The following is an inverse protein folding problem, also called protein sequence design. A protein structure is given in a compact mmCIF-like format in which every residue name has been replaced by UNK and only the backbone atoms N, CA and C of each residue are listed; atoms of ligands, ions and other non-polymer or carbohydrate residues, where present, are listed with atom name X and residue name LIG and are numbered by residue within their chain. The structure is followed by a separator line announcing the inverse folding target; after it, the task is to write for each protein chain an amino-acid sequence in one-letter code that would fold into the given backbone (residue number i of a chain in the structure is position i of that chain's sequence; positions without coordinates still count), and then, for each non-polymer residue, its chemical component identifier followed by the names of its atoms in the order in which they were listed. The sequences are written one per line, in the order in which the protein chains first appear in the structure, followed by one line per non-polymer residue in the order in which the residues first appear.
data_IF_176956987806
#
_entry.id   IF_176956987806
#
_cell.length_a   1.000
_cell.length_b   1.000
_cell.length_c   1.000
_cell.angle_alpha   90.00
_cell.angle_beta   90.00
_cell.angle_gamma   90.00
#
_symmetry.space_group_name_H-M   'P 1'
#
loop_
_entity.id
_entity.type
_entity.pdbx_description
1 polymer ?
#
# COMPACT_ATOMS: atom_id res chain seq x y z
N UNK A 1 9.56 -0.26 -29.82
CA UNK A 1 9.83 -1.16 -28.32
C UNK A 1 8.98 -0.86 -27.53
N UNK A 2 8.64 -1.88 -27.43
CA UNK A 2 7.44 -2.39 -26.03
C UNK A 2 8.60 -2.47 -24.89
N UNK A 3 8.73 -1.49 -23.61
CA UNK A 3 9.04 -1.62 -22.82
C UNK A 3 8.70 -2.92 -21.63
N UNK A 4 9.37 -3.97 -21.99
CA UNK A 4 8.73 -5.09 -21.05
C UNK A 4 9.24 -4.82 -19.35
N UNK A 5 8.10 -4.16 -18.98
CA UNK A 5 8.27 -3.54 -17.36
C UNK A 5 8.49 -5.04 -16.44
N UNK A 6 9.69 -5.20 -15.98
CA UNK A 6 9.63 -5.95 -14.91
C UNK A 6 8.86 -5.92 -13.62
N UNK A 7 8.08 -7.66 -14.11
CA UNK A 7 6.94 -7.76 -12.76
C UNK A 7 7.20 -7.33 -11.65
N UNK A 8 7.90 -7.13 -11.22
CA UNK A 8 8.47 -6.48 -9.93
C UNK A 8 8.02 -5.41 -9.52
N UNK A 9 7.53 -4.46 -10.77
CA UNK A 9 7.55 -2.62 -9.80
C UNK A 9 5.56 -2.85 -9.41
N UNK A 10 5.40 -2.00 -8.59
CA UNK A 10 4.04 -1.46 -8.41
C UNK A 10 3.57 -0.98 -10.03
N UNK A 11 2.64 -0.51 -10.01
CA UNK A 11 1.66 0.06 -10.89
C UNK A 11 2.19 1.49 -10.50
N UNK A 12 2.10 2.13 -12.05
CA UNK A 12 2.41 3.49 -11.92
C UNK A 12 2.10 4.02 -10.79
N UNK A 13 0.73 4.50 -11.25
CA UNK A 13 0.01 5.45 -10.17
C UNK A 13 -0.34 4.74 -8.77
N UNK A 14 0.32 3.67 -8.42
CA UNK A 14 0.29 3.07 -6.87
C UNK A 14 1.43 4.08 -6.60
N UNK A 15 2.92 3.63 -7.28
CA UNK A 15 4.40 4.61 -7.31
C UNK A 15 4.26 5.93 -7.30
N UNK A 16 3.03 6.59 -7.56
CA UNK A 16 3.41 8.12 -7.53
C UNK A 16 2.32 8.65 -6.50
N UNK A 17 1.12 7.39 -6.08
CA UNK A 17 0.60 7.63 -4.71
C UNK A 17 1.47 7.73 -3.83
N UNK A 18 2.39 6.48 -3.27
CA UNK A 18 3.38 6.03 -2.40
C UNK A 18 4.79 7.71 -2.38
N UNK A 19 5.17 7.66 -3.59
CA UNK A 19 6.07 9.29 -3.58
C UNK A 19 5.23 10.10 -3.37
N UNK A 20 4.23 10.39 -2.98
CA UNK A 20 3.36 11.62 -2.51
C UNK A 20 2.93 11.58 -1.33
N UNK A 21 2.99 10.00 -0.48
CA UNK A 21 3.39 9.86 1.02
C UNK A 21 4.54 10.63 1.50
N UNK A 22 5.34 10.20 0.68
CA UNK A 22 7.00 10.54 1.12
C UNK A 22 7.89 9.15 1.28
N UNK A 23 7.38 8.27 0.54
CA UNK A 23 7.80 6.97 0.44
C UNK A 23 8.74 6.76 -0.70
N UNK A 24 10.00 6.27 -0.92
CA UNK A 24 10.75 6.01 -2.26
C UNK A 24 10.20 4.40 -2.77
N UNK A 25 9.10 4.60 -4.16
CA UNK A 25 8.42 3.59 -4.77
C UNK A 25 9.87 2.57 -5.09
N UNK A 26 11.02 3.35 -5.53
CA UNK A 26 12.21 2.65 -6.28
C UNK A 26 13.52 1.76 -5.20
N UNK A 27 12.73 1.69 -3.73
CA UNK A 27 13.97 1.42 -3.32
C UNK A 27 13.67 -0.12 -2.82
N UNK A 28 14.66 -0.73 -2.52
CA UNK A 28 14.40 -2.32 -2.53
C UNK A 28 13.31 -2.80 -1.40
N UNK A 29 13.35 -3.84 -1.79
CA UNK A 29 11.54 -4.52 -1.36
C UNK A 29 11.54 -4.44 0.06
N UNK A 30 12.71 -4.87 1.14
CA UNK A 30 12.89 -4.40 2.57
C UNK A 30 12.32 -3.10 3.15
N UNK A 31 12.99 -2.36 2.36
CA UNK A 31 13.48 -0.64 2.61
C UNK A 31 12.43 -0.31 2.65
N UNK A 32 11.52 -0.58 1.65
CA UNK A 32 10.10 -0.38 0.92
C UNK A 32 8.96 -0.55 1.84
N UNK A 33 9.28 -1.89 2.28
CA UNK A 33 7.91 -2.44 3.12
C UNK A 33 8.17 -1.87 4.87
N UNK A 34 9.28 -1.25 5.43
CA UNK A 34 9.37 -0.50 6.60
C UNK A 34 9.40 0.74 6.04
N UNK A 35 9.13 1.12 5.22
CA UNK A 35 8.73 2.97 4.74
C UNK A 35 6.87 3.01 4.76
N UNK A 36 6.70 1.92 3.95
CA UNK A 36 5.22 2.10 3.80
C UNK A 36 4.43 1.51 4.87
N UNK A 37 5.14 0.74 5.94
CA UNK A 37 4.67 0.68 7.22
C UNK A 37 5.02 1.60 8.32
N UNK A 38 6.34 2.32 8.21
CA UNK A 38 6.08 3.42 8.98
C UNK A 38 5.05 4.79 8.67
N UNK A 39 4.91 4.93 7.20
CA UNK A 39 4.29 5.61 6.54
C UNK A 39 2.59 5.63 6.81
N UNK A 40 1.92 4.56 6.92
CA UNK A 40 0.92 3.94 7.80
C UNK A 40 0.50 4.33 8.95
N UNK A 41 1.64 3.53 10.05
CA UNK A 41 1.52 4.21 11.46
C UNK A 41 1.65 5.33 11.64
N UNK A 42 2.12 6.68 10.64
CA UNK A 42 2.14 8.26 11.10
C UNK A 42 0.58 8.31 10.58
N UNK A 43 0.27 7.80 10.05
CA UNK A 43 -1.64 8.21 9.62
C UNK A 43 -2.03 7.17 10.82
N UNK A 44 -1.54 6.92 11.73
CA UNK A 44 -2.64 6.10 12.78
C UNK A 44 -3.26 4.26 12.57
N UNK A 45 -2.60 4.14 11.25
CA UNK A 45 -2.94 2.83 10.73
C UNK A 45 -2.56 1.98 11.59
N UNK A 46 -3.23 0.74 11.76
CA UNK A 46 -3.08 -0.16 12.42
C UNK A 46 -2.96 -1.69 11.35
N UNK A 47 -2.14 -2.54 11.49
CA UNK A 47 -2.08 -3.08 9.95
C UNK A 47 -1.94 -4.92 10.61
N UNK A 48 -2.66 -5.62 10.18
CA UNK A 48 -2.33 -7.43 10.48
C UNK A 48 -1.99 -7.85 8.99
N UNK A 49 -1.44 -8.62 8.68
CA UNK A 49 -1.06 -9.41 6.98
C UNK A 49 -0.99 -10.69 7.50
N UNK A 50 -1.15 -11.28 6.31
CA UNK A 50 -1.22 -12.89 6.48
C UNK A 50 -1.19 -13.04 4.70
N UNK A 51 -1.14 -14.36 4.33
CA UNK A 51 -0.75 -15.05 2.63
C UNK A 51 -2.26 -15.75 3.10
N UNK A 52 -2.82 -15.38 2.03
CA UNK A 52 -4.04 -16.51 1.24
C UNK A 52 -3.61 -17.10 -0.14
N UNK A 53 -4.57 -17.77 -0.46
CA UNK A 53 -4.56 -18.39 -1.94
C UNK A 53 -4.60 -17.65 -3.32
N UNK A 54 -4.72 -16.79 -2.98
CA UNK A 54 -4.89 -15.07 -3.99
C UNK A 54 -3.09 -14.58 -3.57
N UNK A 55 -2.51 -14.45 -2.65
CA UNK A 55 -1.30 -13.80 -2.56
C UNK A 55 -1.25 -12.90 -1.24
N UNK A 56 -0.86 -11.91 -1.25
CA UNK A 56 -0.35 -11.32 0.36
C UNK A 56 -1.99 -10.87 0.62
N UNK A 57 -2.36 -10.47 1.38
CA UNK A 57 -3.40 -9.59 2.17
C UNK A 57 -3.63 -8.81 3.38
N UNK A 58 -3.40 -7.16 3.47
CA UNK A 58 -3.43 -6.65 4.28
C UNK A 58 -4.50 -6.23 5.03
N UNK A 59 -4.65 -6.12 6.30
CA UNK A 59 -6.23 -6.21 6.92
C UNK A 59 -5.44 -4.35 7.83
N UNK A 60 -6.57 -3.16 7.35
CA UNK A 60 -6.40 -2.55 8.32
C UNK A 60 -7.30 -2.76 9.45
N UNK A 61 -6.51 -2.47 10.79
CA UNK A 61 -7.39 -2.83 11.79
C UNK A 61 -8.53 -1.31 12.52
N UNK A 62 -7.46 -0.18 11.97
CA UNK A 62 -8.17 0.98 12.54
C UNK A 62 -7.52 2.05 11.78
N UNK A 63 -8.15 2.98 11.56
CA UNK A 63 -9.57 3.50 12.03
C UNK A 63 -10.38 3.24 12.00
N UNK A 64 -10.45 2.56 10.32
CA UNK A 64 -11.90 1.66 9.67
C UNK A 64 -10.93 0.42 9.52
N UNK A 65 -12.00 -0.91 9.37
CA UNK A 65 -11.70 -2.52 9.13
C UNK A 65 -11.63 -2.30 7.53
N UNK A 66 -10.33 -2.72 6.95
CA UNK A 66 -10.09 -2.71 5.30
C UNK A 66 -9.56 -3.80 5.76
N UNK A 67 -9.80 -4.58 3.80
CA UNK A 67 -8.94 -5.78 3.59
C UNK A 67 -8.28 -5.32 2.03
N UNK A 68 -7.04 -5.02 2.47
CA UNK A 68 -5.97 -5.14 0.67
C UNK A 68 -5.55 -6.03 0.28
N UNK A 69 -5.46 -6.17 -1.18
CA UNK A 69 -4.98 -7.42 -1.66
C UNK A 69 -3.86 -7.18 -2.50
N UNK A 70 -3.04 -7.64 -2.81
CA UNK A 70 -1.71 -7.76 -3.72
C UNK A 70 -0.87 -9.26 -3.81
N UNK A 71 -0.03 -8.94 -4.91
CA UNK A 71 0.67 -9.91 -5.78
C UNK A 71 1.94 -10.09 -4.89
N UNK A 72 2.05 -9.11 -3.85
CA UNK A 72 3.40 -8.69 -3.30
C UNK A 72 3.17 -8.21 -1.83
N UNK A 73 3.75 -7.93 -0.70
CA UNK A 73 2.98 -6.96 0.18
C UNK A 73 3.45 -6.12 0.18
N UNK A 74 4.56 -5.41 -0.62
CA UNK A 74 4.58 -3.69 -0.92
C UNK A 74 3.07 -3.16 -1.52
N UNK A 75 2.93 -4.25 -2.82
CA UNK A 75 1.45 -3.69 -3.35
C UNK A 75 0.09 -3.69 -2.47
N UNK A 76 0.02 -4.56 -1.82
CA UNK A 76 -1.35 -4.80 -0.41
C UNK A 76 -0.63 -3.87 0.74
N UNK A 77 0.07 -3.43 0.98
CA UNK A 77 0.51 -1.95 2.25
C UNK A 77 0.06 -0.76 1.08
N UNK A 78 0.87 -0.73 0.06
CA UNK A 78 0.86 0.65 -1.04
C UNK A 78 -0.88 0.53 -1.15
N UNK A 79 -1.84 -0.12 -1.27
CA UNK A 79 -3.38 -0.20 -1.64
C UNK A 79 -3.69 0.19 0.09
N UNK A 80 -3.34 -0.28 0.93
CA UNK A 80 -3.60 0.34 2.55
C UNK A 80 -3.14 1.75 2.32
N UNK A 81 -1.81 2.02 2.34
CA UNK A 81 -1.56 3.58 2.36
C UNK A 81 -2.45 4.37 1.55
N UNK A 82 -2.66 3.94 0.31
CA UNK A 82 -3.52 5.04 -0.54
C UNK A 82 -5.15 4.96 0.13
N UNK A 83 -5.59 4.03 0.86
CA UNK A 83 -6.83 4.67 1.47
C UNK A 83 -6.70 5.68 2.74
N UNK A 84 -5.78 5.19 3.30
CA UNK A 84 -5.73 6.56 4.34
C UNK A 84 -5.49 7.58 3.94
N UNK A 85 -4.70 7.63 2.66
CA UNK A 85 -4.74 9.37 1.86
C UNK A 85 -5.68 9.29 1.59
N UNK A 86 -6.41 8.87 0.63
CA UNK A 86 -7.84 9.39 0.57
C UNK A 86 -9.20 9.62 1.67
N UNK A 87 -8.77 8.62 3.17
CA UNK A 87 -9.89 9.04 4.11
C UNK A 87 -9.58 10.64 4.78
N UNK A 88 -8.28 10.79 5.36
CA UNK A 88 -7.53 11.71 5.48
C UNK A 88 -8.39 13.03 4.53
N UNK A 89 -8.28 13.01 3.80
CA UNK A 89 -8.98 14.17 2.50
C UNK A 89 -10.62 14.52 2.59
N UNK A 90 -11.06 13.83 3.64
CA UNK A 90 -12.65 13.67 3.64
C UNK A 90 -13.73 13.04 2.95
N UNK A 91 -12.72 12.28 1.54
CA UNK A 91 -13.60 11.57 1.09
C UNK A 91 -13.88 10.13 1.70
N UNK A 92 -14.79 10.27 2.59
CA UNK A 92 -15.38 8.55 3.46
C UNK A 92 -15.99 8.10 1.74
N UNK A 93 -15.83 6.42 2.41
CA UNK A 93 -16.83 5.75 1.70
C UNK A 93 -18.38 5.81 1.11
N UNK A 94 -18.26 6.00 -0.05
CA UNK A 94 -19.44 5.99 -0.56
C UNK A 94 -20.56 4.80 0.61
N UNK A 95 -21.79 5.39 1.05
CA UNK A 95 -22.63 4.93 1.89
C UNK A 95 -23.25 3.84 1.15
#
# INVERSE_FOLDING_TARGET
MVRDRPTTAVPADLAAAIARAGVDPTAEPRPLQDALRSAIADRRGYLAWDVDHAGWVVQLLSPDRERFHGRTLEEALAWCLVWLMVDELGVGPPA
#
